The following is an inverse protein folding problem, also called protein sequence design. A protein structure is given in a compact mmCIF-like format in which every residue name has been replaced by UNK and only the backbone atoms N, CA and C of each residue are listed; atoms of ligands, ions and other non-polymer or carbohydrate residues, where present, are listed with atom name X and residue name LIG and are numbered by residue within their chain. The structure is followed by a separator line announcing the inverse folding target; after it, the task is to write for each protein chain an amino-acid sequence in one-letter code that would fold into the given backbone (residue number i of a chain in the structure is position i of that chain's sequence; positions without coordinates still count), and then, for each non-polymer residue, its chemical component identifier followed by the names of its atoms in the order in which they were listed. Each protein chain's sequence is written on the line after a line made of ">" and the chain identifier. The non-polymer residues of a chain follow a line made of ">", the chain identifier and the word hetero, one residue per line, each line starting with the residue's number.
data_IF_983783928915
#
_entry.id   IF_983783928915
#
_cell.length_a   1.000
_cell.length_b   1.000
_cell.length_c   1.000
_cell.angle_alpha   90.00
_cell.angle_beta   90.00
_cell.angle_gamma   90.00
#
_symmetry.space_group_name_H-M   'P 1'
#
loop_
_entity.id
_entity.type
_entity.pdbx_description
1 polymer ?
#
# COMPACT_ATOMS: atom_id res chain seq x y z
N UNK A 1 -26.53 15.54 -31.90
CA UNK A 1 -26.40 14.25 -31.53
C UNK A 1 -25.10 14.01 -30.63
N UNK A 2 -24.87 14.62 -29.35
CA UNK A 2 -25.72 13.75 -28.02
C UNK A 2 -26.26 12.15 -28.19
N UNK A 3 -25.70 11.73 -27.02
CA UNK A 3 -25.82 10.10 -26.63
C UNK A 3 -24.55 9.51 -27.49
N UNK A 4 -23.57 8.98 -26.51
CA UNK A 4 -24.01 8.20 -25.23
C UNK A 4 -22.25 8.32 -24.50
N UNK A 5 -22.77 9.57 -23.64
CA UNK A 5 -21.78 9.41 -22.00
C UNK A 5 -22.20 7.95 -21.69
N UNK A 6 -21.65 6.41 -21.55
CA UNK A 6 -22.07 5.73 -21.12
C UNK A 6 -21.40 6.06 -19.86
N UNK A 7 -22.34 6.47 -18.75
CA UNK A 7 -22.85 6.46 -17.53
C UNK A 7 -22.39 5.19 -16.96
N UNK A 8 -20.78 5.15 -16.64
CA UNK A 8 -20.14 3.99 -16.02
C UNK A 8 -21.31 3.73 -14.99
N UNK A 9 -21.93 2.34 -14.22
CA UNK A 9 -23.05 2.10 -13.82
C UNK A 9 -23.10 3.16 -12.63
N UNK A 10 -24.62 2.96 -11.98
CA UNK A 10 -24.49 3.82 -10.59
C UNK A 10 -23.73 2.46 -9.87
N UNK A 11 -22.71 2.48 -9.70
CA UNK A 11 -22.48 1.06 -8.64
C UNK A 11 -22.67 1.54 -7.57
N UNK A 12 -23.68 0.96 -7.30
CA UNK A 12 -24.25 1.10 -5.49
C UNK A 12 -23.37 0.49 -5.10
N UNK A 13 -22.35 -0.38 -5.43
CA UNK A 13 -21.46 -0.85 -4.56
C UNK A 13 -20.12 0.09 -4.45
N UNK A 14 -20.03 0.77 -5.48
CA UNK A 14 -18.88 2.02 -5.45
C UNK A 14 -18.56 2.50 -3.81
N UNK A 15 -19.96 3.27 -3.33
CA UNK A 15 -20.14 3.56 -2.06
C UNK A 15 -18.92 2.19 -1.17
N UNK A 16 -19.37 0.70 -1.12
CA UNK A 16 -18.94 0.09 -1.21
C UNK A 16 -17.64 -0.27 -0.45
N UNK A 17 -17.27 -0.22 -1.68
CA UNK A 17 -15.66 -0.76 -2.13
C UNK A 17 -15.03 0.72 -1.64
N UNK A 18 -15.43 2.00 -1.65
CA UNK A 18 -14.71 2.95 -0.82
C UNK A 18 -14.76 2.67 0.91
N UNK A 19 -15.90 2.63 1.23
CA UNK A 19 -16.56 2.22 3.06
C UNK A 19 -14.73 1.12 3.02
N UNK A 20 -14.40 -0.06 2.21
CA UNK A 20 -14.01 -1.54 2.49
C UNK A 20 -12.58 -0.70 2.32
N UNK A 21 -11.95 -0.27 1.30
CA UNK A 21 -10.83 0.09 1.36
C UNK A 21 -10.27 1.48 2.40
N UNK A 22 -11.40 2.37 2.81
CA UNK A 22 -11.16 2.94 3.82
C UNK A 22 -11.00 2.06 5.04
N UNK A 23 -12.17 1.23 5.40
CA UNK A 23 -11.77 0.89 6.65
C UNK A 23 -10.70 -0.56 6.99
N UNK A 24 -10.25 -0.95 5.40
CA UNK A 24 -9.18 -1.88 5.45
C UNK A 24 -7.58 -0.87 5.61
N UNK A 25 -7.71 0.26 5.23
CA UNK A 25 -6.46 1.12 5.63
C UNK A 25 -6.89 1.39 7.26
N UNK A 26 -7.89 2.05 7.69
CA UNK A 26 -8.39 2.14 8.91
C UNK A 26 -7.72 0.94 10.22
N UNK A 27 -8.19 -0.05 9.52
CA UNK A 27 -7.82 -1.83 10.00
C UNK A 27 -6.51 -1.20 10.30
N UNK A 28 -5.75 -1.30 9.41
CA UNK A 28 -4.34 -1.88 9.13
C UNK A 28 -3.58 -0.51 10.09
N UNK A 29 -3.98 0.92 10.45
CA UNK A 29 -3.55 1.98 11.10
C UNK A 29 -3.49 1.39 12.47
N UNK A 30 -4.72 0.96 13.09
CA UNK A 30 -5.23 0.62 14.63
C UNK A 30 -4.44 -0.75 14.58
N UNK A 31 -4.21 -1.66 13.56
CA UNK A 31 -3.27 -2.82 13.82
C UNK A 31 -1.75 -2.98 13.61
N UNK A 32 -1.39 -1.35 13.68
CA UNK A 32 0.08 -0.97 13.19
C UNK A 32 1.30 -1.72 13.95
N UNK A 33 0.88 -2.20 15.68
CA UNK A 33 1.63 -2.79 16.23
C UNK A 33 1.19 -4.07 16.16
N UNK A 34 0.66 -5.10 15.70
CA UNK A 34 0.65 -6.00 15.54
C UNK A 34 1.32 -6.78 14.75
N UNK A 35 2.15 -8.04 15.60
CA UNK A 35 3.30 -9.32 15.35
C UNK A 35 2.50 -10.43 14.57
N UNK A 36 2.25 -10.41 13.13
CA UNK A 36 1.96 -11.09 11.94
C UNK A 36 2.46 -12.51 12.09
N UNK A 37 3.81 -12.36 12.35
CA UNK A 37 4.11 -13.89 12.66
C UNK A 37 4.39 -14.30 13.52
N UNK A 38 3.99 -13.64 14.59
CA UNK A 38 3.69 -14.08 16.34
C UNK A 38 2.57 -14.54 16.27
N UNK A 39 1.31 -14.30 15.62
CA UNK A 39 0.08 -14.71 15.43
C UNK A 39 -0.01 -16.03 14.81
N UNK A 40 0.86 -16.34 12.98
CA UNK A 40 0.96 -17.18 12.56
C UNK A 40 1.98 -18.04 13.42
N UNK A 41 3.04 -17.96 14.15
CA UNK A 41 3.49 -19.08 15.14
C UNK A 41 2.86 -19.83 15.82
N UNK A 42 2.77 -18.80 16.69
CA UNK A 42 1.46 -19.38 18.25
C UNK A 42 0.33 -20.15 17.40
N UNK A 43 -0.07 -20.14 16.03
CA UNK A 43 -1.54 -21.39 15.37
C UNK A 43 -0.59 -22.20 14.74
N UNK A 44 0.53 -22.23 14.94
CA UNK A 44 1.35 -23.19 14.03
C UNK A 44 2.04 -23.99 15.13
N UNK A 45 2.04 -23.55 16.44
CA UNK A 45 2.00 -24.63 17.88
C UNK A 45 4.16 -24.23 17.48
N UNK A 46 4.87 -23.77 17.24
CA UNK A 46 6.39 -23.54 17.10
C UNK A 46 7.05 -22.30 17.85
N UNK A 47 7.70 -22.46 18.61
CA UNK A 47 8.08 -21.75 19.93
C UNK A 47 9.22 -20.25 19.07
N UNK A 48 8.53 -19.30 19.67
CA UNK A 48 8.93 -18.16 19.79
C UNK A 48 10.48 -17.47 19.37
N UNK A 49 10.96 -18.76 19.95
CA UNK A 49 12.72 -18.88 20.14
C UNK A 49 13.49 -19.42 19.26
N UNK A 50 12.89 -19.88 18.48
CA UNK A 50 13.70 -20.74 17.06
C UNK A 50 14.24 -19.59 15.99
N UNK A 51 13.14 -18.70 15.35
CA UNK A 51 13.47 -17.75 14.66
C UNK A 51 13.98 -16.48 14.77
N UNK A 52 14.91 -16.26 14.06
CA UNK A 52 15.86 -15.19 14.13
C UNK A 52 15.31 -13.75 14.01
N UNK A 53 15.32 -12.70 14.74
CA UNK A 53 14.41 -11.60 15.29
C UNK A 53 14.23 -10.67 13.40
N UNK A 54 15.16 -10.91 12.83
CA UNK A 54 15.50 -10.16 11.38
C UNK A 54 14.39 -10.95 10.18
N UNK A 55 13.42 -11.97 10.50
CA UNK A 55 11.99 -12.81 10.04
C UNK A 55 10.73 -11.78 10.45
N UNK A 56 11.10 -12.01 11.27
CA UNK A 56 10.30 -11.04 12.41
C UNK A 56 9.75 -9.60 11.95
N UNK A 57 11.31 -9.26 11.71
CA UNK A 57 10.66 -7.72 11.12
C UNK A 57 10.34 -7.95 9.87
N UNK A 58 10.98 -8.40 9.15
CA UNK A 58 10.94 -8.02 7.34
C UNK A 58 9.59 -8.90 7.02
N UNK A 59 9.11 -9.63 7.63
CA UNK A 59 8.12 -10.23 7.46
C UNK A 59 6.57 -9.59 7.91
N UNK A 60 6.54 -8.80 8.93
CA UNK A 60 6.13 -7.94 9.31
C UNK A 60 5.61 -6.66 8.84
N UNK A 61 6.38 -6.08 8.03
CA UNK A 61 6.90 -4.89 7.25
C UNK A 61 6.42 -5.56 5.76
N UNK A 62 6.90 -6.47 5.04
CA UNK A 62 6.48 -6.71 4.19
C UNK A 62 4.56 -7.10 3.46
N UNK A 63 4.43 -8.06 5.12
CA UNK A 63 2.91 -8.09 4.97
C UNK A 63 2.25 -6.43 5.02
N UNK A 64 2.65 -5.66 5.91
CA UNK A 64 2.35 -4.38 5.93
C UNK A 64 2.34 -3.47 4.77
N UNK A 65 2.91 -3.52 4.12
CA UNK A 65 3.51 -2.81 2.64
C UNK A 65 2.13 -3.39 1.62
N UNK A 66 2.18 -4.25 1.85
CA UNK A 66 1.14 -5.43 0.81
C UNK A 66 -0.35 -5.01 1.15
N UNK A 67 -0.54 -5.14 2.44
CA UNK A 67 -1.83 -4.78 3.07
C UNK A 67 -2.35 -3.34 2.11
N UNK A 68 -1.62 -2.49 3.34
CA UNK A 68 -1.51 -0.79 2.87
C UNK A 68 -1.93 -0.57 1.10
N UNK A 69 -0.68 -0.99 0.61
CA UNK A 69 -0.85 -0.91 -0.74
C UNK A 69 -1.93 -1.63 -1.65
N UNK A 70 -2.58 -2.71 -1.31
CA UNK A 70 -3.38 -3.42 -2.04
C UNK A 70 -4.64 -2.42 -1.37
N UNK A 71 -4.60 -1.85 -0.27
CA UNK A 71 -6.07 -1.41 0.22
C UNK A 71 -6.34 -0.26 -0.75
N UNK A 72 -5.61 0.93 -1.09
CA UNK A 72 -5.03 1.90 -1.88
C UNK A 72 -5.10 1.63 -2.88
N UNK A 73 -4.99 0.29 -4.07
CA UNK A 73 -5.04 0.17 -5.08
C UNK A 73 -6.60 0.05 -5.27
N UNK A 74 -7.26 -0.85 -4.17
CA UNK A 74 -8.75 -1.03 -4.00
C UNK A 74 -9.33 0.40 -4.14
N UNK A 75 -8.87 1.65 -3.81
CA UNK A 75 -9.40 2.95 -3.63
C UNK A 75 -9.20 3.81 -5.14
N UNK A 76 -8.11 2.96 -5.80
CA UNK A 76 -8.03 3.79 -7.09
C UNK A 76 -9.16 2.99 -7.77
N UNK A 77 -9.18 1.65 -7.40
CA UNK A 77 -10.20 1.07 -8.27
C UNK A 77 -11.53 1.78 -8.37
N UNK A 78 -11.98 1.79 -7.43
CA UNK A 78 -13.41 2.54 -6.78
C UNK A 78 -13.62 4.00 -6.95
N UNK A 79 -12.57 4.48 -6.91
CA UNK A 79 -12.47 6.24 -7.12
C UNK A 79 -12.52 6.42 -8.76
N UNK A 80 -12.02 5.82 -9.26
CA UNK A 80 -12.04 6.31 -11.26
C UNK A 80 -11.96 5.34 -11.50
N UNK A 81 -12.25 3.89 -11.45
CA UNK A 81 -12.82 2.97 -12.44
C UNK A 81 -12.32 2.53 -13.55
N UNK A 82 -11.51 3.54 -13.90
CA UNK A 82 -10.86 3.51 -15.49
C UNK A 82 -9.62 2.56 -15.24
N UNK A 83 -9.25 1.30 -16.71
CA UNK A 83 -8.20 0.74 -16.68
C UNK A 83 -6.85 1.02 -17.07
N UNK A 84 -7.02 2.45 -17.31
CA UNK A 84 -5.82 3.88 -17.56
C UNK A 84 -5.07 3.92 -16.30
N UNK A 85 -6.19 4.12 -15.22
CA UNK A 85 -5.41 4.38 -13.94
C UNK A 85 -4.77 2.89 -13.48
N UNK A 86 -5.60 1.73 -13.18
CA UNK A 86 -5.40 0.59 -12.96
C UNK A 86 -3.76 -0.31 -13.19
N UNK A 87 -3.87 0.75 -14.47
CA UNK A 87 -2.55 -0.22 -15.08
C UNK A 87 -1.54 0.85 -14.19
N UNK A 88 -1.33 2.08 -14.14
CA UNK A 88 -0.48 2.76 -13.57
C UNK A 88 -0.31 2.49 -11.87
N UNK A 89 -1.24 2.27 -11.58
CA UNK A 89 -1.21 1.78 -10.30
C UNK A 89 -0.95 0.89 -9.58
N UNK A 90 -0.92 -0.43 -10.35
CA UNK A 90 -0.19 -1.82 -10.68
C UNK A 90 1.05 -1.43 -11.05
N UNK A 91 1.28 -1.07 -11.59
CA UNK A 91 2.66 -0.64 -12.29
C UNK A 91 3.67 0.08 -10.79
N UNK A 92 3.00 0.73 -10.29
CA UNK A 92 4.12 1.83 -9.04
C UNK A 92 3.47 0.43 -7.88
N UNK A 93 2.54 -0.39 -7.37
CA UNK A 93 2.46 -1.46 -6.80
C UNK A 93 3.96 -2.47 -6.84
N UNK A 94 3.94 -3.43 -8.45
CA UNK A 94 4.88 -4.01 -8.60
C UNK A 94 6.50 -3.52 -8.29
N UNK A 95 6.70 -1.93 -8.40
CA UNK A 95 7.92 -1.34 -8.38
C UNK A 95 8.07 -0.93 -7.09
N UNK A 96 7.06 -0.78 -5.89
CA UNK A 96 7.82 -0.59 -4.61
C UNK A 96 8.22 -2.11 -4.35
N UNK A 97 7.40 -3.32 -4.66
CA UNK A 97 7.68 -4.80 -3.76
C UNK A 97 8.94 -5.38 -4.83
N UNK A 98 9.53 -5.10 -6.00
CA UNK A 98 10.32 -5.85 -6.46
C UNK A 98 11.38 -4.90 -6.25
N UNK A 99 11.33 -3.33 -6.54
CA UNK A 99 12.61 -2.78 -6.59
C UNK A 99 12.51 -1.76 -4.78
N UNK A 100 11.81 -1.41 -4.56
CA UNK A 100 12.06 -0.45 -2.88
C UNK A 100 12.25 -1.26 -2.27
N UNK A 101 11.14 -1.93 -1.95
CA UNK A 101 11.29 -3.07 -0.52
C UNK A 101 12.54 -3.65 -0.74
N UNK A 102 12.81 -4.55 -1.31
CA UNK A 102 14.37 -5.13 -1.37
C UNK A 102 15.60 -4.42 -1.37
N UNK A 103 15.49 -3.05 -1.65
CA UNK A 103 16.51 -2.10 -1.48
C UNK A 103 16.72 -1.65 -0.10
N UNK A 104 15.36 -1.48 0.43
CA UNK A 104 15.34 -0.67 1.19
C UNK A 104 16.06 -1.67 2.53
N UNK A 105 15.22 -3.32 2.50
CA UNK A 105 16.11 -4.40 3.30
C UNK A 105 17.54 -4.54 2.94
N UNK A 106 18.19 -4.39 2.08
CA UNK A 106 19.24 -4.01 1.53
C UNK A 106 20.10 -3.09 2.39
N UNK A 107 19.46 -1.90 2.34
CA UNK A 107 20.21 -0.66 2.46
C UNK A 107 20.19 -0.89 4.05
N UNK A 108 18.68 -1.12 4.95
CA UNK A 108 18.42 -1.32 6.18
C UNK A 108 19.60 -2.57 6.99
N UNK A 109 19.55 -3.48 6.07
CA UNK A 109 20.40 -4.32 6.96
C UNK A 109 21.89 -3.89 6.96
N UNK A 110 22.56 -3.57 5.98
CA UNK A 110 23.95 -3.48 5.60
C UNK A 110 23.96 -1.82 6.68
N UNK A 111 23.40 -1.50 6.76
CA UNK A 111 23.78 -0.07 7.77
C UNK A 111 23.28 0.33 8.77
N UNK A 112 22.43 -0.58 9.49
CA UNK A 112 21.89 -0.68 10.80
C UNK A 112 21.50 -1.90 11.63
N UNK A 113 22.08 -2.65 10.81
CA UNK A 113 21.70 -4.53 11.41
C UNK A 113 20.45 -4.40 11.98
N UNK A 114 20.18 -5.22 12.67
CA UNK A 114 19.16 -5.55 13.58
C UNK A 114 18.04 -4.35 14.90
N UNK A 115 18.48 -3.71 14.56
CA UNK A 115 18.49 -2.35 15.26
C UNK A 115 17.05 -1.57 15.10
N UNK A 116 15.77 -1.31 15.75
CA UNK A 116 14.76 -0.63 14.94
C UNK A 116 14.83 0.88 15.37
N UNK A 117 15.69 1.55 15.45
CA UNK A 117 16.42 2.81 15.64
C UNK A 117 17.05 3.23 14.06
N UNK A 118 15.74 3.58 13.32
CA UNK A 118 16.70 4.01 11.92
C UNK A 118 16.90 5.49 12.28
N UNK A 119 18.10 6.19 11.36
CA UNK A 119 18.68 7.20 11.01
C UNK A 119 17.55 7.85 10.63
N UNK A 120 17.44 9.33 10.77
CA UNK A 120 16.66 10.52 10.45
C UNK A 120 15.71 10.25 8.84
N UNK A 121 17.40 10.12 7.87
CA UNK A 121 16.92 9.84 6.49
C UNK A 121 16.44 8.13 6.46
N UNK A 122 16.60 7.52 6.83
CA UNK A 122 16.46 5.97 6.29
C UNK A 122 14.65 6.02 6.95
N UNK A 123 14.46 6.84 8.41
CA UNK A 123 12.83 7.43 8.78
C UNK A 123 12.21 7.99 7.45
N UNK A 124 12.60 8.48 6.71
CA UNK A 124 11.87 9.56 5.49
C UNK A 124 11.94 8.45 4.48
N UNK A 125 12.58 7.20 4.48
CA UNK A 125 12.89 6.24 3.28
C UNK A 125 11.57 5.14 3.59
N UNK A 126 11.40 4.86 4.89
CA UNK A 126 10.71 3.52 5.73
C UNK A 126 9.31 4.43 5.21
N UNK A 127 9.09 5.76 5.47
CA UNK A 127 8.16 6.72 5.54
C UNK A 127 7.33 6.60 3.89
N UNK A 128 8.26 6.52 2.90
CA UNK A 128 8.16 6.09 1.38
C UNK A 128 8.07 5.13 0.89
N UNK A 129 8.77 4.14 1.51
CA UNK A 129 8.75 2.94 0.63
C UNK A 129 7.36 1.58 1.79
N UNK A 130 7.33 2.27 3.24
CA UNK A 130 6.34 1.28 4.17
C UNK A 130 4.87 1.82 4.45
N UNK A 131 4.75 2.80 3.83
CA UNK A 131 3.68 3.64 3.85
C UNK A 131 3.07 3.71 2.40
N UNK A 132 1.67 3.71 1.95
CA UNK A 132 1.66 3.79 0.79
C UNK A 132 1.15 5.06 0.06
N UNK A 133 2.55 6.05 0.97
CA UNK A 133 2.66 7.42 -0.10
C UNK A 133 2.64 7.26 -1.69
N UNK A 134 3.36 6.70 -2.25
CA UNK A 134 3.13 6.43 -3.69
C UNK A 134 1.95 6.57 -4.25
N UNK A 135 0.96 5.25 -3.48
CA UNK A 135 -0.13 5.36 -3.92
C UNK A 135 -1.40 6.45 -3.50
N UNK A 136 -1.28 7.59 -2.74
CA UNK A 136 -1.90 8.29 -2.36
C UNK A 136 -1.06 9.56 -3.36
N UNK A 137 0.29 9.88 -3.65
CA UNK A 137 0.44 10.57 -4.55
C UNK A 137 0.11 10.29 -5.53
N UNK A 138 -0.58 9.04 -5.65
CA UNK A 138 -0.71 8.57 -7.35
C UNK A 138 -2.61 9.05 -7.54
N UNK A 139 -3.42 8.80 -6.35
CA UNK A 139 -4.28 9.44 -6.30
C UNK A 139 -4.61 10.69 -6.42
N UNK A 140 -3.58 11.26 -6.34
CA UNK A 140 -3.82 13.31 -6.21
C UNK A 140 -3.60 13.44 -7.68
N UNK A 141 -2.28 12.97 -8.22
CA UNK A 141 -1.75 12.64 -9.62
C UNK A 141 -3.18 12.61 -10.87
N UNK A 142 -3.90 11.47 -10.32
CA UNK A 142 -5.01 11.15 -11.23
C UNK A 142 -6.15 12.38 -10.98
N UNK A 143 -6.47 13.06 -9.95
CA UNK A 143 -7.37 13.74 -9.61
C UNK A 143 -6.90 14.76 -10.17
N UNK A 144 -6.06 15.36 -10.11
CA UNK A 144 -5.02 16.63 -10.79
C UNK A 144 -5.36 16.58 -12.39
N UNK A 145 -5.03 15.11 -13.27
CA UNK A 145 -5.26 14.86 -14.09
C UNK A 145 -6.52 15.12 -14.55
N UNK A 146 -7.34 14.40 -13.78
CA UNK A 146 -8.73 14.57 -14.69
C UNK A 146 -9.39 16.24 -14.62
N UNK A 147 -9.32 16.61 -12.94
CA UNK A 147 -9.35 18.24 -13.25
C UNK A 147 -9.22 18.95 -14.56
N UNK A 148 -7.69 18.96 -14.87
CA UNK A 148 -7.03 19.68 -15.82
C UNK A 148 -8.18 18.98 -17.24
N UNK A 149 -7.99 17.83 -17.28
CA UNK A 149 -8.79 17.38 -18.77
C UNK A 149 -10.06 17.74 -18.81
N UNK A 150 -10.85 18.37 -17.55
CA UNK A 150 -12.22 18.75 -17.36
C UNK A 150 -12.08 20.41 -18.02
N UNK A 151 -11.09 20.73 -17.49
CA UNK A 151 -11.31 22.37 -18.09
C UNK A 151 -10.73 22.96 -18.97
N UNK A 152 -9.77 21.72 -20.36
CA UNK A 152 -9.75 22.50 -21.74
C UNK A 152 -10.41 21.17 -22.28
N UNK A 153 -12.12 22.23 -23.33
CA UNK A 153 -12.94 21.04 -24.16
C UNK A 153 -11.75 21.50 -25.47
#
# INVERSE_FOLDING_TARGET
>A
MQSEKTFLPPNRYRLLWIAVAISMLAAMYLFQRFNFLGAILSLVGQNHSAVHPYYFFIFNKTCRLIINDFSSFILIFALFNERKYMKVALGVFLFEIVFLLPLYFVLKLSLEGDSEISSPLLSQLHRLIVNPTLMFLLIAAFLYQRFKEVRIP
#
